data_IF_615103263408
#
_entry.id   IF_615103263408
#
_cell.length_a   1.000
_cell.length_b   1.000
_cell.length_c   1.000
_cell.angle_alpha   90.00
_cell.angle_beta   90.00
_cell.angle_gamma   90.00
#
_symmetry.space_group_name_H-M   'P 1'
#
loop_
_entity.id
_entity.type
_entity.pdbx_description
1 polymer ?
#
# COMPACT_ATOMS: atom_id res chain seq x y z
N UNK A 1 26.03 0.72 -8.22
CA UNK A 1 25.77 2.17 -8.14
C UNK A 1 26.14 2.78 -6.87
N UNK A 2 26.28 3.95 -6.67
CA UNK A 2 26.54 4.70 -5.68
C UNK A 2 26.30 6.01 -5.23
N UNK A 3 25.13 5.14 -4.65
CA UNK A 3 23.38 6.10 -4.14
C UNK A 3 23.89 7.63 -3.25
N UNK A 4 25.68 7.25 -2.64
CA UNK A 4 25.78 8.59 -1.47
C UNK A 4 26.42 9.79 -2.59
N UNK A 5 26.84 9.29 -3.85
CA UNK A 5 27.49 10.18 -4.67
C UNK A 5 26.40 10.73 -6.01
N UNK A 6 24.93 10.16 -5.91
CA UNK A 6 24.12 10.76 -6.70
C UNK A 6 23.70 12.00 -5.72
N UNK A 7 23.48 11.04 -4.69
CA UNK A 7 22.87 12.21 -3.58
C UNK A 7 23.79 13.63 -3.11
N UNK A 8 24.91 13.53 -3.33
CA UNK A 8 25.60 14.80 -3.21
C UNK A 8 25.80 15.52 -4.65
N UNK A 9 25.55 14.87 -6.04
CA UNK A 9 24.84 15.53 -6.86
C UNK A 9 23.81 16.08 -7.27
N UNK A 10 23.12 15.55 -6.64
CA UNK A 10 21.15 16.26 -6.78
C UNK A 10 21.06 17.08 -5.31
N UNK A 11 21.53 16.98 -4.06
CA UNK A 11 21.06 17.99 -3.27
C UNK A 11 22.04 19.26 -3.17
N UNK A 12 23.19 19.16 -3.38
CA UNK A 12 24.30 20.24 -3.55
C UNK A 12 23.57 21.65 -4.02
N UNK A 13 23.29 21.40 -5.59
CA UNK A 13 22.83 22.24 -6.63
C UNK A 13 21.72 22.92 -5.75
N UNK A 14 20.59 22.02 -5.50
CA UNK A 14 19.83 23.11 -4.33
C UNK A 14 19.46 22.99 -2.83
N UNK A 15 20.71 23.10 -2.21
CA UNK A 15 21.13 22.90 -0.89
C UNK A 15 21.67 24.56 -0.79
N UNK A 16 21.75 24.76 0.43
CA UNK A 16 22.52 26.17 0.83
C UNK A 16 24.09 25.69 1.26
N UNK A 17 24.18 24.99 1.75
CA UNK A 17 25.62 23.96 1.97
C UNK A 17 26.13 23.50 0.69
N UNK A 18 27.02 23.13 -0.15
CA UNK A 18 27.49 22.59 -1.08
C UNK A 18 28.69 21.46 -1.52
N UNK A 19 29.00 20.93 0.00
CA UNK A 19 30.35 20.22 -0.26
C UNK A 19 30.02 18.96 1.13
N UNK A 20 29.52 19.56 2.11
CA UNK A 20 29.46 18.50 3.14
C UNK A 20 27.51 18.13 3.12
N UNK A 21 27.40 16.54 2.62
CA UNK A 21 26.65 15.80 2.26
C UNK A 21 25.42 16.28 3.93
N UNK A 22 26.28 15.50 5.02
CA UNK A 22 25.55 15.64 6.34
C UNK A 22 24.77 17.33 6.24
N UNK A 23 25.43 18.24 6.21
CA UNK A 23 25.27 19.88 6.25
C UNK A 23 24.15 19.71 5.67
N UNK A 24 24.84 19.25 4.32
CA UNK A 24 23.02 19.52 3.48
C UNK A 24 21.89 19.44 3.34
N UNK A 25 22.38 17.78 4.00
CA UNK A 25 20.97 17.17 4.18
C UNK A 25 20.00 17.35 5.61
N UNK A 26 20.83 18.06 6.55
CA UNK A 26 20.49 18.51 7.65
C UNK A 26 19.62 19.94 7.31
N UNK A 27 19.77 20.75 6.28
CA UNK A 27 18.63 21.47 6.19
C UNK A 27 17.15 21.44 5.22
N UNK A 28 17.00 20.16 5.18
CA UNK A 28 15.59 18.79 4.60
C UNK A 28 14.94 18.65 5.63
N UNK A 29 13.94 18.69 5.57
CA UNK A 29 12.57 18.35 6.05
C UNK A 29 11.67 17.79 5.59
N UNK A 30 11.54 15.96 5.62
CA UNK A 30 9.54 16.04 5.51
C UNK A 30 8.55 16.03 6.16
N UNK A 31 7.50 16.97 5.97
CA UNK A 31 6.41 17.27 6.24
C UNK A 31 5.22 16.69 6.42
N UNK A 32 5.53 15.43 5.65
CA UNK A 32 3.98 14.42 5.22
C UNK A 32 3.27 14.83 4.05
N UNK A 33 3.89 15.37 3.29
CA UNK A 33 3.35 15.41 1.90
C UNK A 33 4.10 14.64 1.09
N UNK A 34 3.04 13.93 0.52
CA UNK A 34 3.22 12.67 0.21
C UNK A 34 2.19 12.27 -1.35
N UNK A 35 3.04 11.30 -2.42
CA UNK A 35 1.96 11.53 -3.44
C UNK A 35 1.91 10.07 -3.75
N UNK A 36 0.81 9.14 -4.19
CA UNK A 36 0.64 7.92 -5.39
C UNK A 36 0.49 8.53 -7.15
N UNK A 37 1.98 8.55 -7.37
CA UNK A 37 1.65 8.35 -9.26
C UNK A 37 1.67 7.39 -9.93
N UNK A 38 0.46 6.34 -9.38
CA UNK A 38 -0.18 5.53 -9.49
C UNK A 38 0.59 4.08 -10.31
N UNK A 39 1.67 4.79 -11.23
CA UNK A 39 2.60 3.75 -11.74
C UNK A 39 4.17 4.06 -11.26
N UNK A 40 4.53 2.74 -11.38
CA UNK A 40 6.55 2.71 -10.62
C UNK A 40 7.29 3.25 -11.78
N UNK A 41 7.63 4.35 -12.40
CA UNK A 41 7.59 5.05 -13.16
C UNK A 41 8.91 6.30 -13.15
N UNK A 42 8.43 6.54 -11.82
CA UNK A 42 9.52 8.07 -11.26
C UNK A 42 10.82 7.76 -10.62
N UNK A 43 11.42 8.80 -10.58
CA UNK A 43 12.84 8.42 -10.46
C UNK A 43 12.61 9.27 -8.99
N UNK A 44 13.85 8.75 -8.18
CA UNK A 44 14.02 9.40 -6.71
C UNK A 44 14.85 10.98 -6.68
N UNK A 45 14.58 11.97 -6.67
CA UNK A 45 15.41 13.11 -6.63
C UNK A 45 16.35 12.98 -6.05
N UNK A 46 16.62 12.13 -5.08
CA UNK A 46 18.19 12.31 -4.21
C UNK A 46 18.96 11.02 -4.59
N UNK A 47 18.43 9.98 -4.89
CA UNK A 47 19.53 8.90 -5.34
C UNK A 47 19.45 8.26 -6.47
N UNK A 48 18.88 8.68 -7.53
CA UNK A 48 18.41 8.28 -9.03
C UNK A 48 17.99 6.97 -8.90
N UNK A 49 17.28 6.25 -7.83
CA UNK A 49 16.41 5.49 -7.57
C UNK A 49 15.37 5.24 -8.42
N UNK A 50 15.02 4.42 -9.60
CA UNK A 50 14.09 4.61 -10.84
C UNK A 50 13.33 4.10 -10.45
N UNK A 51 11.80 3.17 -10.96
CA UNK A 51 11.02 3.16 -10.84
C UNK A 51 10.15 2.92 -9.21
N UNK A 52 9.87 4.29 -8.80
CA UNK A 52 9.43 4.65 -7.66
C UNK A 52 8.04 5.10 -7.68
N UNK A 53 6.47 4.33 -7.37
CA UNK A 53 5.47 5.01 -7.33
C UNK A 53 4.97 5.93 -6.15
N UNK A 54 5.53 6.30 -5.36
CA UNK A 54 4.78 6.25 -3.94
C UNK A 54 6.39 7.20 -3.75
N UNK A 55 5.79 8.39 -3.91
CA UNK A 55 7.00 10.17 -3.86
C UNK A 55 6.31 10.42 -2.52
N UNK A 56 7.35 11.41 -1.51
CA UNK A 56 7.78 12.07 -0.05
C UNK A 56 8.27 12.91 -0.48
N UNK A 57 7.89 14.29 -0.61
CA UNK A 57 8.12 15.42 -0.65
C UNK A 57 9.54 16.11 0.81
N UNK A 58 9.90 16.50 0.29
CA UNK A 58 10.97 16.80 1.56
C UNK A 58 11.42 18.35 0.70
N UNK A 59 11.35 19.20 2.15
CA UNK A 59 11.76 20.88 1.72
C UNK A 59 13.11 21.23 2.18
N UNK A 60 14.07 22.05 1.74
CA UNK A 60 14.97 22.66 2.79
C UNK A 60 14.21 24.30 2.89
N UNK A 61 14.42 23.83 4.49
CA UNK A 61 14.09 24.81 5.46
C UNK A 61 14.52 26.36 5.60
N UNK A 62 15.83 26.69 4.80
CA UNK A 62 16.43 27.70 4.45
C UNK A 62 16.18 28.33 3.65
N UNK A 63 15.99 27.80 1.99
CA UNK A 63 15.68 28.30 1.01
C UNK A 63 14.68 27.55 0.00
N UNK A 64 13.63 27.02 0.88
CA UNK A 64 12.02 26.21 0.31
C UNK A 64 12.16 25.37 -0.98
N UNK A 65 13.26 25.09 -1.60
CA UNK A 65 13.74 23.90 -2.67
C UNK A 65 13.00 23.01 -2.23
N UNK A 66 12.24 22.15 -3.12
CA UNK A 66 11.62 20.62 -2.64
C UNK A 66 12.15 19.56 -3.69
N UNK A 67 12.12 18.81 -3.04
CA UNK A 67 12.93 17.38 -3.80
C UNK A 67 11.69 16.17 -3.36
N UNK A 68 11.23 15.05 -4.69
CA UNK A 68 10.22 14.10 -4.47
C UNK A 68 11.44 13.15 -4.27
N UNK A 69 11.06 12.32 -2.84
CA UNK A 69 12.03 10.71 -3.06
C UNK A 69 11.70 9.86 -2.82
N UNK A 70 11.84 8.47 -2.62
CA UNK A 70 11.41 7.33 -2.39
C UNK A 70 11.66 7.41 -0.40
N UNK A 71 10.06 6.74 0.06
CA UNK A 71 10.35 6.75 1.41
C UNK A 71 11.74 6.17 2.24
N UNK A 72 12.49 5.05 1.70
CA UNK A 72 13.42 4.63 1.78
C UNK A 72 14.66 5.39 2.09
N UNK A 73 14.60 6.56 1.48
CA UNK A 73 15.41 8.32 1.40
C UNK A 73 15.97 8.35 2.78
N UNK A 74 14.30 8.77 2.77
CA UNK A 74 14.00 9.60 4.16
C UNK A 74 14.84 8.70 5.50
N UNK A 75 14.73 7.38 5.15
CA UNK A 75 15.03 6.41 6.34
C UNK A 75 16.52 6.39 6.57
N UNK A 76 17.09 5.78 5.32
CA UNK A 76 19.02 5.80 4.55
C UNK A 76 19.47 7.37 5.10
N UNK A 77 19.18 8.38 4.81
CA UNK A 77 20.00 10.01 4.81
C UNK A 77 19.53 10.47 6.06
N UNK A 78 18.49 9.64 6.66
CA UNK A 78 17.88 10.86 7.96
C UNK A 78 17.99 11.96 8.00
N UNK A 79 16.93 12.05 7.20
CA UNK A 79 16.42 13.13 6.70
C UNK A 79 15.22 13.45 8.08
N UNK A 80 15.21 14.52 8.06
CA UNK A 80 14.54 15.12 9.18
C UNK A 80 12.72 15.01 9.07
N UNK A 81 12.05 14.69 9.91
CA UNK A 81 10.56 14.76 10.09
C UNK A 81 10.15 14.96 11.03
N UNK A 82 9.18 16.12 10.74
CA UNK A 82 8.17 16.56 11.74
C UNK A 82 7.03 16.51 11.58
N UNK A 83 6.75 16.37 13.00
CA UNK A 83 4.69 16.29 13.31
C UNK A 83 4.06 17.28 12.49
N UNK A 84 2.98 17.09 12.89
CA UNK A 84 1.93 18.18 12.31
C UNK A 84 1.72 19.02 12.84
N UNK A 85 2.26 19.77 14.07
CA UNK A 85 2.80 20.76 15.13
C UNK A 85 4.43 21.38 15.06
N UNK A 86 4.81 21.19 13.16
CA UNK A 86 5.88 21.11 13.11
C UNK A 86 6.63 21.18 14.03
N UNK A 87 7.30 20.51 15.06
CA UNK A 87 7.85 19.65 16.06
C UNK A 87 9.07 18.66 15.16
N UNK A 88 9.99 18.35 15.24
CA UNK A 88 11.14 17.47 15.06
C UNK A 88 11.06 16.33 15.62
N UNK A 89 10.45 15.13 15.17
CA UNK A 89 10.49 13.70 15.32
C UNK A 89 11.80 12.72 16.11
N UNK A 90 11.60 12.18 17.18
CA UNK A 90 13.32 11.14 17.02
C UNK A 90 13.21 10.74 15.47
N UNK A 91 14.50 9.97 15.78
CA UNK A 91 14.83 8.98 15.09
C UNK A 91 13.94 7.57 14.88
N UNK A 92 13.36 6.96 15.78
CA UNK A 92 12.23 5.86 16.14
C UNK A 92 10.83 6.46 15.29
N UNK A 93 10.55 7.55 16.07
CA UNK A 93 9.52 7.85 15.25
C UNK A 93 9.16 8.66 14.44
N UNK A 94 10.18 9.28 13.77
CA UNK A 94 10.24 9.57 12.42
C UNK A 94 9.88 8.32 11.12
N UNK A 95 11.11 7.13 12.14
CA UNK A 95 10.55 5.71 10.96
C UNK A 95 9.64 5.37 11.03
N UNK A 96 8.59 5.20 12.44
CA UNK A 96 7.17 5.20 12.16
C UNK A 96 6.56 6.28 11.62
N UNK A 97 5.82 6.81 12.19
CA UNK A 97 5.19 8.31 10.88
C UNK A 97 5.55 8.20 9.26
N UNK A 98 7.02 7.84 8.63
CA UNK A 98 7.40 7.71 7.27
C UNK A 98 6.57 6.14 7.00
N UNK A 99 7.15 4.76 7.40
CA UNK A 99 6.02 3.63 7.14
C UNK A 99 4.53 3.53 7.67
N UNK A 100 3.82 4.45 8.79
CA UNK A 100 2.56 4.88 8.36
C UNK A 100 1.91 5.65 7.30
N UNK A 101 2.63 6.42 6.95
CA UNK A 101 2.31 7.55 5.53
C UNK A 101 2.34 6.64 4.32
N UNK A 102 3.86 5.63 3.93
CA UNK A 102 3.70 4.54 3.12
C UNK A 102 2.36 3.92 3.20
N UNK A 103 2.48 3.43 3.99
CA UNK A 103 1.07 2.18 4.33
C UNK A 103 -0.16 2.66 4.28
N UNK A 104 -0.10 3.97 4.55
CA UNK A 104 -1.44 4.69 3.90
C UNK A 104 -2.00 4.55 2.65
N UNK A 105 -0.85 5.33 1.79
CA UNK A 105 -0.95 5.59 0.39
C UNK A 105 -0.96 3.90 -0.33
N UNK A 106 -0.48 3.23 -0.02
CA UNK A 106 -0.12 1.70 -0.66
C UNK A 106 -1.74 1.07 -0.32
N UNK A 107 -2.16 1.73 1.10
CA UNK A 107 -3.76 0.46 1.59
C UNK A 107 -4.94 1.51 0.51
N UNK A 108 -4.51 2.64 0.25
CA UNK A 108 -5.35 3.28 -0.58
C UNK A 108 -5.26 3.30 -2.25
N UNK A 109 -4.63 2.65 -2.38
CA UNK A 109 -3.97 2.38 -3.86
C UNK A 109 -4.84 0.79 -3.94
N UNK A 110 -4.89 0.25 -3.13
CA UNK A 110 -5.32 -1.38 -2.98
C UNK A 110 -6.70 -1.08 -2.92
N UNK A 111 -7.41 -0.22 -2.06
CA UNK A 111 -8.86 -0.02 -2.00
C UNK A 111 -9.49 0.91 -3.48
N UNK A 112 -8.93 1.77 -4.01
CA UNK A 112 -8.55 2.23 -5.10
C UNK A 112 -8.97 0.96 -6.23
N UNK A 113 -8.13 0.59 -6.38
CA UNK A 113 -7.99 -1.03 -7.20
C UNK A 113 -9.18 -2.00 -7.23
N UNK A 114 -9.50 -2.15 -6.21
CA UNK A 114 -10.67 -2.92 -5.64
C UNK A 114 -12.17 -2.20 -6.17
N UNK A 115 -12.11 -0.61 -6.07
CA UNK A 115 -13.46 -0.03 -6.40
C UNK A 115 -13.67 -0.06 -7.28
N UNK A 116 -12.32 0.33 -8.36
CA UNK A 116 -12.55 0.20 -10.21
C UNK A 116 -12.81 -1.29 -10.61
N UNK A 117 -12.31 -2.25 -9.50
CA UNK A 117 -12.61 -3.57 -9.85
C UNK A 117 -13.67 -3.61 -10.20
N UNK A 118 -14.81 -3.39 -9.17
CA UNK A 118 -16.20 -3.64 -8.79
C UNK A 118 -16.97 -2.59 -9.74
N UNK A 119 -16.61 -0.92 -10.11
CA UNK A 119 -17.23 -0.54 -11.60
C UNK A 119 -16.95 -1.08 -12.45
N UNK A 120 -15.75 -1.96 -13.10
CA UNK A 120 -16.34 -2.54 -14.45
C UNK A 120 -17.01 -3.96 -14.08
N UNK A 121 -16.98 -4.83 -13.14
CA UNK A 121 -18.17 -5.41 -13.32
C UNK A 121 -19.45 -5.01 -12.99
N UNK A 122 -20.03 -4.08 -12.90
CA UNK A 122 -21.11 -3.52 -12.44
C UNK A 122 -21.56 -2.75 -14.04
N UNK A 123 -20.73 -2.62 -14.95
CA UNK A 123 -20.72 -1.99 -16.42
C UNK A 123 -20.88 -3.52 -17.11
N UNK A 124 -21.01 -4.76 -16.69
CA UNK A 124 -20.76 -5.63 -18.01
C UNK A 124 -21.22 -6.98 -17.09
N UNK A 125 -21.59 -7.20 -15.72
CA UNK A 125 -22.78 -7.68 -15.33
C UNK A 125 -24.06 -7.23 -14.67
N UNK A 126 -25.18 -6.95 -15.83
CA UNK A 126 -26.14 -6.12 -15.08
C UNK A 126 -26.67 -6.63 -14.42
N UNK A 127 -27.17 -7.84 -14.48
CA UNK A 127 -27.93 -9.24 -13.10
C UNK A 127 -27.31 -9.05 -11.97
N UNK A 128 -26.12 -9.02 -11.66
CA UNK A 128 -25.50 -8.92 -10.34
C UNK A 128 -25.46 -7.70 -9.67
N UNK A 129 -26.21 -7.48 -8.63
CA UNK A 129 -26.22 -6.39 -7.21
C UNK A 129 -25.52 -6.14 -7.02
N UNK A 130 -24.52 -5.29 -7.81
CA UNK A 130 -23.22 -4.90 -6.93
C UNK A 130 -22.93 -3.45 -6.10
N UNK A 131 -24.12 -3.11 -5.97
CA UNK A 131 -24.20 -1.73 -5.52
C UNK A 131 -24.25 -2.27 -3.60
N UNK A 132 -24.52 -3.64 -3.20
CA UNK A 132 -24.25 -4.09 -2.14
C UNK A 132 -23.24 -4.14 -1.50
N UNK A 133 -22.21 -4.66 -2.66
CA UNK A 133 -20.86 -5.12 -2.20
C UNK A 133 -19.88 -4.00 -2.31
N UNK A 134 -20.28 -2.89 -2.92
CA UNK A 134 -19.33 -1.83 -3.29
C UNK A 134 -19.63 -0.97 -1.84
N UNK A 135 -21.02 -0.95 -0.98
CA UNK A 135 -21.45 -0.47 0.03
C UNK A 135 -20.75 -1.15 1.07
N UNK A 136 -20.89 -2.59 1.48
CA UNK A 136 -20.12 -3.48 2.27
C UNK A 136 -18.55 -2.84 2.23
N UNK A 137 -17.94 -2.66 1.47
CA UNK A 137 -16.63 -2.72 1.18
C UNK A 137 -16.25 -1.45 1.52
N UNK A 138 -16.96 -0.11 1.52
CA UNK A 138 -16.69 1.32 1.81
C UNK A 138 -16.98 1.50 3.28
N UNK A 139 -17.64 0.47 3.64
CA UNK A 139 -17.72 0.69 4.82
C UNK A 139 -16.69 -0.15 6.21
N UNK A 140 -16.55 -1.73 5.48
CA UNK A 140 -15.91 -2.73 5.78
C UNK A 140 -14.58 -3.14 5.67
N UNK A 141 -13.89 -2.43 4.13
CA UNK A 141 -13.01 -2.53 3.18
C UNK A 141 -12.35 -3.96 3.40
N UNK A 142 -13.65 -4.95 3.40
CA UNK A 142 -12.88 -6.07 2.99
C UNK A 142 -14.16 -7.11 3.05
N UNK A 143 -14.47 -8.18 2.59
CA UNK A 143 -15.58 -9.11 1.71
C UNK A 143 -15.63 -10.31 3.05
N UNK A 144 -16.98 -10.59 3.17
CA UNK A 144 -17.52 -11.75 4.22
C UNK A 144 -16.72 -13.09 3.26
N UNK A 145 -16.69 -14.16 3.34
CA UNK A 145 -16.20 -15.55 2.96
C UNK A 145 -17.47 -16.10 1.44
N UNK A 146 -19.04 -15.83 2.11
CA UNK A 146 -20.01 -15.81 0.71
C UNK A 146 -19.96 -14.85 0.05
N UNK A 147 -19.72 -13.28 0.28
CA UNK A 147 -19.62 -12.46 -0.07
C UNK A 147 -17.99 -12.47 -1.83
N UNK A 148 -17.11 -12.65 -1.12
CA UNK A 148 -15.69 -12.61 -1.58
C UNK A 148 -15.93 -14.13 -2.49
N UNK A 149 -16.45 -15.50 -2.61
CA UNK A 149 -16.28 -16.27 -3.05
C UNK A 149 -17.39 -16.15 -4.42
N UNK A 150 -18.65 -15.59 -4.15
CA UNK A 150 -19.56 -15.22 -5.29
C UNK A 150 -18.74 -13.83 -6.06
N UNK A 151 -18.11 -12.84 -5.42
CA UNK A 151 -17.56 -11.94 -6.34
C UNK A 151 -16.01 -12.41 -7.00
N UNK A 152 -15.51 -13.52 -6.85
CA UNK A 152 -14.04 -13.89 -7.56
C UNK A 152 -14.75 -14.12 -8.76
N UNK A 153 -15.75 -15.41 -8.24
CA UNK A 153 -16.40 -16.16 -9.53
C UNK A 153 -17.35 -14.96 -11.02
N UNK A 154 -17.85 -14.30 -10.59
CA UNK A 154 -18.94 -13.40 -11.50
C UNK A 154 -17.47 -12.41 -12.04
N UNK A 155 -16.09 -12.00 -11.25
CA UNK A 155 -15.22 -11.58 -12.18
C UNK A 155 -14.30 -12.62 -12.84
N UNK A 156 -14.28 -13.69 -12.47
CA UNK A 156 -13.97 -14.60 -13.71
C UNK A 156 -14.70 -14.60 -15.00
N UNK A 157 -15.87 -14.74 -14.34
CA UNK A 157 -16.91 -15.34 -15.47
C UNK A 157 -17.12 -13.87 -16.55
N UNK A 158 -16.76 -12.97 -16.26
CA UNK A 158 -16.73 -11.55 -16.94
C UNK A 158 -15.39 -11.33 -17.12
N UNK A 159 -14.51 -12.00 -17.37
CA UNK A 159 -13.03 -11.82 -17.83
C UNK A 159 -12.18 -10.20 -17.17
N UNK A 160 -12.79 -10.50 -16.21
CA UNK A 160 -11.76 -8.82 -15.40
C UNK A 160 -11.00 -9.52 -14.63
N UNK A 161 -9.64 -8.91 -15.57
CA UNK A 161 -8.37 -8.96 -14.34
C UNK A 161 -8.79 -7.87 -12.99
N UNK A 162 -8.23 -8.78 -11.88
CA UNK A 162 -7.96 -8.30 -10.74
C UNK A 162 -6.76 -8.84 -9.94
N UNK A 163 -6.31 -7.77 -9.15
CA UNK A 163 -5.05 -8.15 -8.02
C UNK A 163 -5.82 -9.09 -6.86
N UNK A 164 -5.90 -10.45 -6.50
CA UNK A 164 -6.28 -11.00 -5.35
C UNK A 164 -6.03 -10.61 -4.04
N UNK A 165 -4.47 -10.21 -4.22
CA UNK A 165 -4.47 -9.59 -2.72
C UNK A 165 -5.18 -8.81 -2.11
N UNK A 166 -5.54 -8.05 -3.11
CA UNK A 166 -6.23 -6.35 -2.85
C UNK A 166 -7.48 -6.66 -2.08
N UNK A 167 -8.28 -8.06 -2.41
CA UNK A 167 -9.63 -8.35 -1.95
C UNK A 167 -9.57 -8.68 -0.66
N UNK A 168 -9.96 -8.14 0.75
CA UNK A 168 -9.57 -8.79 1.86
C UNK A 168 -10.90 -9.35 2.41
N UNK A 169 -10.55 -10.52 3.10
CA UNK A 169 -11.46 -11.72 3.59
C UNK A 169 -11.60 -10.98 5.05
N UNK A 170 -12.81 -11.04 5.39
CA UNK A 170 -12.93 -11.10 6.89
C UNK A 170 -13.61 -12.07 7.79
N UNK A 171 -12.96 -12.35 8.85
CA UNK A 171 -13.13 -13.62 9.99
C UNK A 171 -13.23 -13.04 11.28
N UNK A 172 -13.40 -11.96 11.67
CA UNK A 172 -13.87 -11.65 12.77
C UNK A 172 -14.57 -12.00 13.78
N UNK A 173 -15.97 -12.58 12.91
CA UNK A 173 -16.87 -13.44 13.67
C UNK A 173 -16.99 -14.34 13.74
N UNK A 174 -17.63 -15.53 14.83
CA UNK A 174 -17.34 -16.51 14.35
C UNK A 174 -18.74 -17.23 13.67
N UNK A 175 -19.47 -16.67 12.94
CA UNK A 175 -20.37 -16.64 11.92
C UNK A 175 -19.71 -16.48 10.45
N UNK A 176 -18.42 -15.94 10.23
CA UNK A 176 -17.38 -15.88 9.34
C UNK A 176 -16.90 -16.95 9.43
N UNK A 177 -16.01 -17.23 10.28
CA UNK A 177 -15.66 -18.20 10.55
C UNK A 177 -15.91 -19.96 10.33
N UNK A 178 -16.97 -19.63 10.59
CA UNK A 178 -17.77 -20.67 10.10
C UNK A 178 -18.23 -21.01 8.94
N UNK A 179 -18.71 -19.76 8.29
CA UNK A 179 -19.25 -19.39 6.76
C UNK A 179 -17.51 -20.12 5.89
N UNK A 180 -16.73 -19.56 6.29
CA UNK A 180 -15.44 -20.10 5.46
C UNK A 180 -14.75 -21.23 5.47
N UNK A 181 -14.94 -21.85 6.81
CA UNK A 181 -14.49 -23.39 6.78
C UNK A 181 -15.95 -24.52 6.09
N UNK A 182 -16.79 -23.63 6.05
CA UNK A 182 -18.05 -24.81 5.26
C UNK A 182 -18.29 -24.27 3.96
N UNK A 183 -17.32 -23.75 3.61
CA UNK A 183 -17.29 -23.33 2.04
C UNK A 183 -16.50 -24.47 1.26
N UNK A 184 -17.49 -24.84 -0.16
CA UNK A 184 -17.07 -26.06 -0.68
C UNK A 184 -15.38 -25.95 -1.47
N UNK A 185 -14.35 -27.03 -1.73
CA UNK A 185 -13.43 -27.31 -1.77
C UNK A 185 -13.24 -25.99 -3.05
N UNK A 186 -13.49 -25.87 -4.04
CA UNK A 186 -13.51 -25.22 -5.20
C UNK A 186 -13.68 -23.36 -4.68
N UNK A 187 -14.40 -23.51 -4.00
CA UNK A 187 -14.84 -22.09 -3.84
C UNK A 187 -13.84 -21.51 -2.42
N UNK A 188 -13.26 -22.08 -1.95
CA UNK A 188 -12.33 -21.94 -0.72
C UNK A 188 -10.61 -21.68 -1.90
N UNK A 189 -10.59 -22.75 -2.87
CA UNK A 189 -9.59 -22.42 -3.99
C UNK A 189 -9.79 -20.74 -4.45
N UNK A 190 -10.82 -20.17 -5.14
CA UNK A 190 -10.72 -19.78 -5.84
C UNK A 190 -10.67 -18.34 -4.78
N UNK A 191 -10.78 -18.00 -3.53
CA UNK A 191 -10.23 -16.79 -2.59
C UNK A 191 -9.09 -17.44 -1.95
N UNK A 192 -8.08 -18.66 -2.13
CA UNK A 192 -6.91 -18.80 -1.45
C UNK A 192 -5.99 -17.31 -1.04
N UNK A 193 -5.85 -17.19 -2.25
CA UNK A 193 -4.80 -15.88 -2.50
C UNK A 193 -5.34 -14.25 -2.34
N UNK A 194 -6.78 -14.66 -1.41
CA UNK A 194 -7.09 -13.66 -0.96
C UNK A 194 -6.93 -13.30 0.40
N UNK A 195 -6.44 -14.90 1.46
CA UNK A 195 -6.63 -14.78 2.49
C UNK A 195 -4.91 -14.34 2.62
N UNK A 196 -5.14 -13.72 4.50
CA UNK A 196 -4.13 -13.47 5.09
C UNK A 196 -3.07 -14.33 5.19
N UNK A 197 -1.84 -14.71 5.77
CA UNK A 197 -1.28 -15.78 5.96
C UNK A 197 -1.79 -16.32 7.62
N UNK A 198 -2.10 -15.55 8.28
CA UNK A 198 -2.95 -15.86 9.34
C UNK A 198 -4.09 -16.93 9.32
N UNK A 199 -5.19 -16.24 8.45
CA UNK A 199 -6.29 -16.65 7.78
C UNK A 199 -6.07 -18.42 6.90
N UNK A 200 -4.84 -18.35 6.53
CA UNK A 200 -4.29 -19.60 5.78
C UNK A 200 -4.40 -20.20 7.00
N UNK A 201 -3.45 -19.95 8.00
CA UNK A 201 -2.90 -21.41 9.10
C UNK A 201 -4.41 -21.17 10.00
N UNK A 202 -5.38 -20.22 10.17
CA UNK A 202 -6.38 -20.31 11.03
C UNK A 202 -7.04 -21.94 10.26
N UNK A 203 -7.55 -21.72 8.21
CA UNK A 203 -8.32 -22.57 7.62
C UNK A 203 -7.00 -24.26 7.74
N UNK A 204 -6.19 -23.71 7.97
CA UNK A 204 -5.41 -25.30 7.68
C UNK A 204 -5.52 -25.90 9.30
N UNK A 205 -5.65 -25.58 10.17
CA UNK A 205 -5.73 -25.82 11.82
C UNK A 205 -6.73 -26.36 11.89
N UNK A 206 -8.15 -25.51 11.14
CA UNK A 206 -9.55 -25.94 11.75
C UNK A 206 -9.95 -27.37 10.47
N UNK A 207 -9.13 -27.31 9.61
CA UNK A 207 -9.88 -28.82 8.68
C UNK A 207 -8.38 -29.50 8.79
N UNK A 208 -7.55 -29.51 9.52
CA UNK A 208 -6.38 -30.69 10.11
C UNK A 208 -5.61 -30.69 8.58
N UNK A 209 -5.64 -29.64 7.73
CA UNK A 209 -4.58 -29.97 6.33
C UNK A 209 -3.74 -29.31 6.78
N UNK A 210 -2.59 -30.49 5.97
CA UNK A 210 -1.11 -30.22 6.26
C UNK A 210 -0.70 -28.98 5.42
N UNK A 211 -1.44 -28.63 3.84
CA UNK A 211 -0.71 -28.16 3.26
C UNK A 211 -2.24 -27.41 2.53
N UNK A 212 -2.06 -26.29 1.60
CA UNK A 212 -3.26 -25.90 0.93
C UNK A 212 -4.21 -26.65 -0.37
N UNK A 213 -5.08 -26.34 0.41
CA UNK A 213 -6.68 -27.41 -0.74
C UNK A 213 -6.05 -27.69 -2.03
N UNK A 214 -4.71 -27.47 -2.65
CA UNK A 214 -4.75 -27.24 -4.11
C UNK A 214 -3.20 -27.49 -4.73
#
# INVERSE_FOLDING_TARGET
MNWIENAKKNIFPVSNEKYNLKKALGEWAYEGNMFDVEIADEICHLCDHSNIRYQFEIVNKQNGNLLLIGSECIKKFNIVVVNDEGTKLSSEDAKKKVNKDRNKLVTEAKEKSVLNTLVKLASVDNEFIIENFIEYFKERKAFTPKQLSLLIWRLRKADIDFNKSHFKLTIKKKREQEDLLQLEEWKLKSIWECLSSSQKKFVLEKKGLSRAPF
#
